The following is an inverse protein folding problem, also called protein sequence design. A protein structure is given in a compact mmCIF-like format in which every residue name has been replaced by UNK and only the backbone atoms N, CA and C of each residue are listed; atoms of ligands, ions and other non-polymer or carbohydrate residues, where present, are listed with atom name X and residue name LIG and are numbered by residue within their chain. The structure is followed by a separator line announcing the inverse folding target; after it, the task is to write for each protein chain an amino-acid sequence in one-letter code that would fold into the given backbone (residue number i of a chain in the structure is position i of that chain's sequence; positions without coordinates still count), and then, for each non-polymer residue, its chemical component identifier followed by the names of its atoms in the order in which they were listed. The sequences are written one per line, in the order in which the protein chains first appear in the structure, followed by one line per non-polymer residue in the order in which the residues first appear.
data_IF_578393408308
#
_entry.id   IF_578393408308
#
_cell.length_a   1.000
_cell.length_b   1.000
_cell.length_c   1.000
_cell.angle_alpha   90.00
_cell.angle_beta   90.00
_cell.angle_gamma   90.00
#
_symmetry.space_group_name_H-M   'P 1'
#
loop_
_entity.id
_entity.type
_entity.pdbx_description
1 polymer ?
#
# COMPACT_ATOMS: atom_id res chain seq x y z
N UNK A 1 -27.00 -16.21 15.23
CA UNK A 1 -26.95 -14.39 15.00
C UNK A 1 -25.89 -14.01 15.54
N UNK A 2 -24.61 -13.00 14.59
CA UNK A 2 -23.55 -12.65 15.15
C UNK A 2 -23.81 -11.67 16.30
N UNK A 3 -23.60 -11.73 17.56
CA UNK A 3 -24.18 -10.42 18.41
C UNK A 3 -23.29 -9.13 18.08
N UNK A 4 -23.44 -8.40 18.15
CA UNK A 4 -23.16 -6.97 17.53
C UNK A 4 -22.07 -6.42 18.97
N UNK A 5 -20.24 -5.89 18.88
CA UNK A 5 -19.92 -5.21 19.63
C UNK A 5 -20.58 -3.81 20.16
N UNK A 6 -20.73 -3.97 21.87
CA UNK A 6 -22.18 -2.97 22.62
C UNK A 6 -21.52 -1.21 22.04
N UNK A 7 -20.43 -1.38 21.66
CA UNK A 7 -19.56 -0.08 20.75
C UNK A 7 -20.50 0.36 20.33
N UNK A 8 -20.67 -0.13 18.96
CA UNK A 8 -21.33 0.39 17.32
C UNK A 8 -22.42 -0.30 17.60
N UNK A 9 -23.42 -0.90 18.34
CA UNK A 9 -24.43 -1.78 17.97
C UNK A 9 -25.83 -1.02 17.83
N UNK A 10 -26.09 0.22 18.95
CA UNK A 10 -26.95 1.83 18.42
C UNK A 10 -26.84 2.05 17.06
N UNK A 11 -25.57 2.33 16.57
CA UNK A 11 -25.52 3.03 14.91
C UNK A 11 -25.52 2.00 13.97
N UNK A 12 -25.06 0.78 14.14
CA UNK A 12 -24.83 -0.34 13.09
C UNK A 12 -26.47 -1.05 13.25
N UNK A 13 -27.05 -1.40 13.83
CA UNK A 13 -28.81 -1.28 13.74
C UNK A 13 -29.36 -0.50 13.08
N UNK A 14 -29.12 0.60 13.19
CA UNK A 14 -30.00 1.60 11.61
C UNK A 14 -29.41 0.93 10.28
N UNK A 15 -28.77 0.14 10.02
CA UNK A 15 -28.36 0.28 8.89
C UNK A 15 -28.33 -1.87 8.35
N UNK A 16 -29.27 -1.86 6.89
CA UNK A 16 -29.34 -3.09 6.47
C UNK A 16 -27.89 -3.51 6.54
N UNK A 17 -27.84 -4.82 6.68
CA UNK A 17 -26.40 -5.13 7.49
C UNK A 17 -25.93 -6.54 6.56
N UNK A 18 -25.70 -6.25 4.78
CA UNK A 18 -25.12 -7.27 4.04
C UNK A 18 -23.70 -8.17 4.17
N UNK A 19 -23.77 -9.49 4.67
CA UNK A 19 -21.92 -9.85 4.15
C UNK A 19 -21.78 -10.56 3.01
N UNK A 20 -20.67 -9.96 2.15
CA UNK A 20 -20.57 -10.60 1.04
C UNK A 20 -18.82 -11.38 1.47
N UNK A 21 -19.02 -12.61 1.17
CA UNK A 21 -18.05 -13.85 1.39
C UNK A 21 -17.18 -14.38 0.05
N UNK A 22 -17.84 -13.83 -1.06
CA UNK A 22 -16.91 -14.01 -2.12
C UNK A 22 -17.12 -12.71 -3.33
N UNK A 23 -16.13 -12.48 -3.85
CA UNK A 23 -15.93 -11.30 -5.08
C UNK A 23 -16.34 -11.72 -6.49
N UNK A 24 -16.61 -13.29 -6.39
CA UNK A 24 -17.37 -13.00 -8.08
C UNK A 24 -18.63 -12.85 -8.47
N UNK A 25 -18.95 -12.18 -9.18
CA UNK A 25 -20.60 -11.53 -9.66
C UNK A 25 -20.31 -10.11 -9.03
N UNK A 26 -19.52 -9.56 -8.32
CA UNK A 26 -19.37 -8.00 -8.27
C UNK A 26 -19.04 -7.08 -9.28
N UNK A 27 -19.57 -6.35 -9.13
CA UNK A 27 -19.12 -4.93 -10.25
C UNK A 27 -18.10 -3.80 -9.58
N UNK A 28 -16.83 -4.24 -10.28
CA UNK A 28 -15.62 -4.13 -9.87
C UNK A 28 -15.85 -2.34 -10.31
N UNK A 29 -16.65 -1.82 -11.00
CA UNK A 29 -16.79 -0.56 -11.24
C UNK A 29 -17.52 0.29 -10.30
N UNK A 30 -18.29 -0.16 -9.49
CA UNK A 30 -18.92 0.26 -8.47
C UNK A 30 -18.40 0.01 -7.18
N UNK A 31 -17.86 -1.46 -6.93
CA UNK A 31 -17.24 -2.10 -5.36
C UNK A 31 -15.85 -2.06 -5.80
N UNK A 32 -15.39 -0.93 -5.53
CA UNK A 32 -13.94 -0.78 -5.67
C UNK A 32 -12.90 -0.70 -5.07
N UNK A 33 -12.18 -1.25 -4.54
CA UNK A 33 -11.30 -1.16 -2.87
C UNK A 33 -10.39 -1.72 -3.06
N UNK A 34 -9.06 -1.29 -2.56
CA UNK A 34 -7.60 -2.10 -2.32
C UNK A 34 -7.93 -3.84 -2.06
N UNK A 35 -8.19 -4.45 -2.80
CA UNK A 35 -8.31 -5.56 -3.07
C UNK A 35 -7.25 -6.44 -2.31
N UNK A 36 -5.97 -6.37 -1.94
CA UNK A 36 -5.04 -7.22 -0.97
C UNK A 36 -5.48 -6.63 0.45
N UNK A 37 -6.58 -6.39 0.94
CA UNK A 37 -6.64 -5.88 2.91
C UNK A 37 -7.71 -7.18 2.85
N UNK A 38 -7.64 -7.54 4.22
CA UNK A 38 -8.54 -8.79 4.37
C UNK A 38 -9.85 -8.39 5.14
N UNK A 39 -10.21 -7.22 5.04
CA UNK A 39 -11.97 -6.92 5.21
C UNK A 39 -12.20 -5.35 4.93
N UNK A 40 -12.84 -4.82 4.26
CA UNK A 40 -13.32 -3.77 3.59
C UNK A 40 -14.68 -3.69 3.94
N UNK A 41 -15.26 -2.59 3.89
CA UNK A 41 -17.06 -1.93 3.92
C UNK A 41 -17.20 -0.62 3.49
N UNK A 42 -18.37 -0.48 2.54
CA UNK A 42 -19.40 0.19 2.34
C UNK A 42 -20.46 0.45 2.84
N UNK A 43 -20.49 2.35 3.27
CA UNK A 43 -21.85 2.20 3.50
C UNK A 43 -22.38 2.82 2.29
N UNK A 44 -23.78 2.92 2.00
CA UNK A 44 -24.40 2.87 0.73
C UNK A 44 -26.05 3.08 0.68
N UNK A 45 -26.55 3.68 -0.05
CA UNK A 45 -28.24 3.75 -0.57
C UNK A 45 -28.54 2.49 -1.11
N UNK A 46 -29.91 2.54 -1.44
CA UNK A 46 -30.34 1.22 -1.92
C UNK A 46 -29.65 1.85 -3.11
N UNK A 47 -29.81 3.01 -3.99
CA UNK A 47 -29.51 3.54 -5.26
C UNK A 47 -27.78 3.09 -5.64
N UNK A 48 -27.52 2.26 -4.60
CA UNK A 48 -25.59 2.15 -4.60
C UNK A 48 -25.11 3.20 -4.78
N UNK A 49 -25.42 4.22 -4.32
CA UNK A 49 -24.81 5.44 -3.69
C UNK A 49 -23.75 5.81 -2.66
N UNK A 50 -22.43 5.40 -2.42
CA UNK A 50 -21.44 5.66 -2.07
C UNK A 50 -21.34 6.54 -1.03
N UNK A 51 -22.01 6.43 0.09
CA UNK A 51 -21.43 7.17 1.58
C UNK A 51 -20.20 7.27 2.05
N UNK A 52 -19.58 6.19 2.22
CA UNK A 52 -18.54 6.40 2.67
C UNK A 52 -17.98 4.84 2.72
N UNK A 53 -16.18 4.52 3.01
CA UNK A 53 -15.80 3.28 3.20
C UNK A 53 -15.30 3.51 4.73
N UNK A 54 -15.24 1.84 5.06
CA UNK A 54 -13.73 1.59 5.91
C UNK A 54 -13.27 0.50 5.72
N UNK A 55 -12.17 0.54 6.42
CA UNK A 55 -11.22 -1.14 6.29
C UNK A 55 -9.88 -0.42 5.68
N UNK A 56 -8.84 -1.18 5.30
CA UNK A 56 -7.50 -0.76 4.36
C UNK A 56 -6.65 -1.24 5.89
N UNK A 57 -5.31 -1.28 5.40
CA UNK A 57 -4.09 -1.59 6.37
C UNK A 57 -2.91 -0.94 5.49
N UNK A 58 -1.83 -1.44 6.42
CA UNK A 58 -0.57 -0.98 6.05
C UNK A 58 0.68 -2.05 5.81
N UNK A 59 1.87 -1.76 5.58
CA UNK A 59 2.84 -3.13 6.15
C UNK A 59 2.98 -3.67 7.22
N UNK A 60 2.75 -2.48 8.23
CA UNK A 60 3.28 -2.37 9.81
C UNK A 60 1.85 -3.56 10.32
N UNK A 61 0.77 -3.24 10.12
CA UNK A 61 -0.23 -3.92 10.86
C UNK A 61 -1.05 -4.45 9.94
N UNK A 62 -1.99 -6.15 9.88
CA UNK A 62 -3.23 -5.70 9.35
C UNK A 62 -4.44 -5.17 9.84
N UNK A 63 -4.42 -5.05 11.20
CA UNK A 63 -5.64 -4.25 11.85
C UNK A 63 -5.10 -3.23 12.24
N UNK A 64 -4.28 -2.18 11.90
CA UNK A 64 -4.01 -1.10 12.42
C UNK A 64 -4.20 0.25 12.29
N UNK A 65 -5.00 0.36 11.19
CA UNK A 65 -6.41 1.03 10.34
C UNK A 65 -7.49 1.01 11.22
N UNK A 66 -7.43 0.31 11.83
CA UNK A 66 -9.20 -0.41 12.11
C UNK A 66 -9.56 -0.50 13.75
N UNK A 67 -10.24 0.12 13.75
CA UNK A 67 -10.64 0.70 15.52
C UNK A 67 -12.30 0.21 15.59
N UNK A 68 -13.18 -0.15 16.85
CA UNK A 68 -14.72 0.01 16.75
C UNK A 68 -15.24 1.49 16.86
N UNK A 69 -14.05 2.57 17.33
CA UNK A 69 -14.71 3.64 17.65
C UNK A 69 -14.49 4.59 16.00
N UNK A 70 -13.53 3.71 15.17
CA UNK A 70 -13.11 4.46 14.08
C UNK A 70 -14.68 4.10 13.14
N UNK A 71 -14.83 2.57 13.19
CA UNK A 71 -16.02 2.30 12.68
C UNK A 71 -17.08 3.09 13.16
N UNK A 72 -17.58 3.22 14.05
CA UNK A 72 -18.56 4.06 14.81
C UNK A 72 -18.78 5.01 13.80
N UNK A 73 -17.58 5.89 14.35
CA UNK A 73 -17.15 7.41 13.50
C UNK A 73 -17.90 7.24 11.84
N UNK A 74 -17.25 6.26 11.64
CA UNK A 74 -17.29 6.44 10.00
C UNK A 74 -19.03 5.80 9.33
N UNK A 75 -19.68 5.23 10.28
CA UNK A 75 -21.07 5.03 10.08
C UNK A 75 -22.02 6.08 11.06
N UNK A 76 -21.63 6.77 11.94
CA UNK A 76 -22.43 8.09 12.23
C UNK A 76 -22.34 9.03 10.57
N UNK A 77 -21.41 9.27 10.27
CA UNK A 77 -20.59 10.19 8.84
C UNK A 77 -21.68 9.58 7.81
N UNK A 78 -21.97 8.16 7.90
CA UNK A 78 -22.25 7.89 6.71
C UNK A 78 -23.82 8.29 6.74
N UNK A 79 -24.73 7.63 7.97
CA UNK A 79 -25.64 8.16 8.60
C UNK A 79 -26.35 10.14 7.82
N UNK A 80 -25.26 10.71 8.57
CA UNK A 80 -25.58 12.41 8.43
C UNK A 80 -25.79 12.41 6.92
N UNK A 81 -25.06 12.23 6.12
CA UNK A 81 -25.11 12.17 4.76
C UNK A 81 -26.53 11.14 3.97
N UNK A 82 -26.79 9.97 4.56
CA UNK A 82 -28.30 9.40 4.44
C UNK A 82 -28.99 10.92 4.77
N UNK A 83 -29.11 12.06 5.31
CA UNK A 83 -30.13 12.78 5.45
C UNK A 83 -30.22 13.34 4.43
N UNK A 84 -29.05 13.87 3.82
CA UNK A 84 -29.49 14.74 2.39
C UNK A 84 -28.14 13.90 1.54
N UNK A 85 -29.35 12.94 1.18
CA UNK A 85 -28.08 12.25 0.03
C UNK A 85 -27.66 12.65 -1.04
N UNK A 86 -26.10 12.42 -1.35
CA UNK A 86 -25.69 13.33 -2.61
C UNK A 86 -26.09 12.89 -3.88
N UNK A 87 -26.40 13.06 -4.96
CA UNK A 87 -26.84 12.43 -6.11
C UNK A 87 -26.51 11.32 -6.39
N UNK A 88 -27.28 10.40 -7.25
CA UNK A 88 -27.37 8.91 -7.16
C UNK A 88 -26.54 9.09 -8.39
N UNK A 89 -24.51 8.14 -8.55
CA UNK A 89 -23.98 7.92 -9.72
C UNK A 89 -24.78 6.77 -9.89
N UNK A 90 -24.74 6.72 -11.31
CA UNK A 90 -25.38 6.16 -12.54
C UNK A 90 -23.81 5.50 -13.13
N UNK A 91 -23.20 4.01 -13.55
CA UNK A 91 -22.35 3.39 -14.35
C UNK A 91 -23.19 3.58 -15.46
N UNK A 92 -22.40 3.80 -16.70
CA UNK A 92 -22.98 3.60 -18.04
C UNK A 92 -21.89 1.53 -18.30
N UNK A 93 -22.84 1.26 -19.33
CA UNK A 93 -22.49 0.25 -19.54
C UNK A 93 -22.54 -1.32 -19.17
N UNK A 94 -21.96 -2.35 -19.47
CA UNK A 94 -21.87 -3.50 -18.65
C UNK A 94 -21.55 -3.88 -17.29
N UNK A 95 -21.41 -4.30 -16.14
CA UNK A 95 -20.90 -4.62 -15.32
C UNK A 95 -19.64 -5.48 -15.70
N UNK A 96 -18.49 -4.91 -14.89
CA UNK A 96 -16.97 -5.43 -15.11
C UNK A 96 -16.41 -5.97 -13.89
N UNK A 97 -16.33 -7.69 -13.76
CA UNK A 97 -16.81 -8.35 -12.95
C UNK A 97 -14.98 -9.57 -13.09
N UNK A 98 -14.64 -9.99 -11.84
CA UNK A 98 -13.75 -10.50 -11.52
C UNK A 98 -13.35 -12.09 -12.77
N UNK A 99 -14.44 -12.67 -12.78
CA UNK A 99 -14.58 -13.35 -13.70
C UNK A 99 -14.61 -13.32 -15.44
N UNK A 100 -14.52 -11.85 -15.28
CA UNK A 100 -14.69 -11.68 -17.27
C UNK A 100 -13.44 -11.16 -18.04
N UNK A 101 -12.17 -11.74 -16.91
CA UNK A 101 -10.90 -11.47 -17.01
C UNK A 101 -10.62 -13.02 -17.91
N UNK A 102 -9.55 -12.85 -18.42
CA UNK A 102 -9.10 -14.19 -19.61
C UNK A 102 -8.55 -15.01 -18.68
N UNK A 103 -7.82 -14.28 -17.46
CA UNK A 103 -6.73 -15.12 -16.88
C UNK A 103 -7.93 -15.73 -16.16
N UNK A 104 -8.72 -15.28 -15.44
CA UNK A 104 -9.80 -15.94 -14.57
C UNK A 104 -10.65 -17.58 -14.84
N UNK A 105 -10.48 -17.79 -16.68
CA UNK A 105 -10.68 -18.78 -16.84
C UNK A 105 -9.80 -20.15 -16.43
N UNK A 106 -8.46 -19.57 -16.47
CA UNK A 106 -7.87 -20.84 -15.64
C UNK A 106 -7.25 -21.03 -14.45
N UNK A 107 -7.89 -19.82 -13.32
CA UNK A 107 -7.98 -19.87 -12.02
C UNK A 107 -8.82 -21.52 -11.68
N UNK A 108 -8.18 -22.14 -10.80
CA UNK A 108 -8.53 -22.54 -10.21
C UNK A 108 -9.50 -22.77 -8.90
N UNK A 109 -10.25 -23.20 -8.23
CA UNK A 109 -11.01 -22.99 -7.53
C UNK A 109 -11.89 -21.75 -7.09
N UNK A 110 -12.10 -20.99 -6.16
CA UNK A 110 -12.56 -19.91 -5.43
C UNK A 110 -12.11 -18.44 -6.01
N UNK A 111 -12.53 -17.53 -6.70
CA UNK A 111 -11.88 -16.33 -6.67
C UNK A 111 -11.87 -15.41 -5.86
N UNK A 112 -10.49 -15.21 -4.93
CA UNK A 112 -9.81 -14.02 -3.96
C UNK A 112 -10.09 -12.82 -4.26
N UNK A 113 -10.60 -11.72 -3.06
CA UNK A 113 -9.85 -10.58 -3.97
C UNK A 113 -9.12 -10.10 -4.03
N UNK A 114 -7.77 -10.59 -3.51
CA UNK A 114 -6.52 -10.36 -4.45
C UNK A 114 -5.78 -10.55 -5.72
N UNK A 115 -6.71 -11.46 -6.25
CA UNK A 115 -6.68 -12.45 -7.80
C UNK A 115 -7.25 -11.47 -8.74
N UNK A 116 -8.22 -10.15 -8.58
CA UNK A 116 -8.48 -9.35 -9.44
C UNK A 116 -7.60 -8.38 -9.91
N UNK A 117 -6.18 -8.16 -8.80
CA UNK A 117 -5.01 -7.42 -9.71
C UNK A 117 -4.52 -8.30 -10.39
N UNK A 118 -4.82 -10.09 -9.79
CA UNK A 118 -3.29 -10.34 -10.28
C UNK A 118 -4.11 -11.06 -12.24
N UNK A 119 -5.34 -11.06 -12.40
CA UNK A 119 -6.47 -11.06 -13.67
C UNK A 119 -5.92 -10.00 -14.17
N UNK A 120 -6.37 -8.86 -13.59
CA UNK A 120 -6.44 -7.06 -14.40
C UNK A 120 -4.77 -7.01 -14.83
N UNK A 121 -3.94 -7.31 -14.14
CA UNK A 121 -2.20 -7.10 -14.44
C UNK A 121 -2.20 -8.12 -16.01
N UNK A 122 -2.16 -9.60 -15.71
CA UNK A 122 -2.22 -10.25 -16.80
C UNK A 122 -3.50 -10.04 -18.01
N UNK A 123 -3.80 -9.57 -18.01
CA UNK A 123 -4.75 -8.94 -19.17
C UNK A 123 -3.93 -7.08 -19.69
N UNK A 124 -3.65 -6.79 -18.92
CA UNK A 124 -2.87 -5.34 -19.35
C UNK A 124 -1.63 -5.87 -20.17
N UNK A 125 -0.79 -7.00 -19.58
CA UNK A 125 0.21 -7.61 -20.18
C UNK A 125 0.47 -7.98 -21.09
N UNK A 126 -1.03 -8.41 -21.46
CA UNK A 126 -0.89 -9.32 -22.68
C UNK A 126 -1.48 -8.29 -23.76
N UNK A 127 -2.43 -7.44 -23.32
CA UNK A 127 -2.61 -6.19 -24.01
C UNK A 127 -1.32 -5.02 -24.05
N UNK A 128 -0.45 -5.32 -23.71
CA UNK A 128 1.09 -4.24 -23.76
C UNK A 128 0.96 -3.05 -23.61
N UNK A 129 -0.54 -2.93 -22.87
CA UNK A 129 -0.77 -1.33 -21.63
C UNK A 129 -0.53 -1.60 -20.09
N UNK A 130 0.72 -2.76 -19.61
CA UNK A 130 0.50 -2.69 -18.42
C UNK A 130 1.28 -1.31 -18.20
N UNK A 131 1.28 -0.98 -17.20
CA UNK A 131 2.10 0.30 -16.49
C UNK A 131 2.51 -0.19 -15.06
N UNK A 132 3.81 -0.45 -15.06
CA UNK A 132 4.78 -0.79 -13.87
C UNK A 132 4.34 0.04 -12.43
N UNK A 133 3.78 1.15 -12.68
CA UNK A 133 3.62 2.23 -11.68
C UNK A 133 2.42 1.92 -11.01
N UNK A 134 1.65 1.17 -11.68
CA UNK A 134 0.51 1.24 -11.73
C UNK A 134 0.05 -0.21 -9.79
N UNK A 135 1.41 -1.02 -9.99
CA UNK A 135 1.55 -1.47 -8.77
C UNK A 135 1.42 -0.59 -7.06
N UNK A 136 1.70 0.44 -7.28
CA UNK A 136 1.10 1.91 -6.27
C UNK A 136 -0.06 1.99 -6.14
N UNK A 137 -1.05 1.03 -5.87
CA UNK A 137 -2.45 0.91 -5.94
C UNK A 137 -2.74 1.56 -4.30
N UNK A 138 -4.21 2.51 -4.13
CA UNK A 138 -4.37 2.65 -2.81
C UNK A 138 -2.52 3.40 -1.90
N UNK A 139 -2.73 4.70 -2.57
CA UNK A 139 -1.54 5.30 -1.67
C UNK A 139 -2.17 5.71 -0.27
N UNK A 140 -0.56 5.45 0.88
CA UNK A 140 -1.31 5.78 2.09
C UNK A 140 -1.23 7.32 1.97
N UNK A 141 -2.51 8.11 3.40
CA UNK A 141 -2.33 9.64 3.57
C UNK A 141 -0.97 9.62 4.12
N UNK A 142 -0.23 9.18 4.38
CA UNK A 142 1.45 9.60 4.69
C UNK A 142 2.18 10.20 3.58
N UNK A 143 1.53 9.35 2.86
CA UNK A 143 2.24 9.41 1.34
C UNK A 143 2.40 10.87 0.57
N UNK A 144 1.46 11.96 0.99
CA UNK A 144 1.33 13.66 1.11
C UNK A 144 1.77 14.14 2.30
N UNK A 145 2.17 13.37 3.66
CA UNK A 145 2.38 13.84 5.13
C UNK A 145 1.10 13.65 5.67
N UNK A 146 0.26 13.14 5.52
CA UNK A 146 -1.43 13.36 6.33
C UNK A 146 -0.79 11.91 7.15
N UNK A 147 -0.99 12.04 8.75
CA UNK A 147 -1.56 11.02 9.99
C UNK A 147 -2.82 11.19 10.18
N UNK A 148 -3.63 10.35 10.04
CA UNK A 148 -5.30 10.39 10.42
C UNK A 148 -5.26 9.21 11.97
N UNK A 149 -5.67 9.68 12.78
CA UNK A 149 -6.41 9.39 13.52
C UNK A 149 -7.49 8.13 13.60
N UNK A 150 -7.14 7.34 14.37
CA UNK A 150 -7.42 5.29 14.12
C UNK A 150 -9.33 5.70 14.17
N UNK A 151 -9.33 6.51 15.39
CA UNK A 151 -10.67 6.70 15.80
C UNK A 151 -11.40 7.03 15.48
N UNK A 152 -11.13 8.16 14.84
CA UNK A 152 -11.73 9.00 14.22
C UNK A 152 -11.06 9.74 12.64
N UNK A 153 -11.79 8.95 11.92
CA UNK A 153 -10.62 8.78 10.60
C UNK A 153 -10.60 9.84 9.64
N UNK A 154 -11.04 11.17 9.67
CA UNK A 154 -10.90 12.52 9.38
C UNK A 154 -10.12 12.88 10.11
N UNK A 155 -9.84 12.90 11.25
CA UNK A 155 -9.06 13.74 12.05
C UNK A 155 -7.44 13.76 11.92
N UNK A 156 -6.93 15.00 11.67
CA UNK A 156 -5.19 14.97 11.24
C UNK A 156 -4.89 15.06 12.72
N UNK A 157 -4.11 13.60 13.20
CA UNK A 157 -3.20 13.42 13.92
C UNK A 157 -1.91 14.53 13.85
N UNK A 158 -1.27 13.84 13.03
CA UNK A 158 0.24 14.73 12.75
C UNK A 158 0.36 15.01 10.77
N UNK A 159 0.91 16.09 10.61
CA UNK A 159 1.44 16.29 9.25
C UNK A 159 2.62 16.49 9.59
N UNK A 160 2.90 15.74 8.48
CA UNK A 160 4.86 15.26 8.30
C UNK A 160 5.77 16.45 7.85
N UNK A 161 6.73 17.53 8.82
CA UNK A 161 6.96 18.22 8.05
C UNK A 161 7.42 18.27 6.33
N UNK A 162 7.91 19.71 6.06
CA UNK A 162 8.11 19.28 4.60
C UNK A 162 7.28 18.42 3.41
N UNK A 163 6.29 17.92 4.02
CA UNK A 163 5.48 17.59 2.95
C UNK A 163 4.24 18.27 2.23
N UNK A 164 3.84 17.61 0.90
CA UNK A 164 2.39 18.33 0.67
C UNK A 164 1.17 18.87 1.39
N UNK A 165 1.20 18.69 2.36
CA UNK A 165 0.08 18.83 3.44
C UNK A 165 0.49 19.54 4.30
N UNK A 166 1.86 19.58 4.43
CA UNK A 166 2.56 20.76 5.60
C UNK A 166 2.38 22.28 4.62
N UNK A 167 3.16 21.77 3.53
CA UNK A 167 3.11 23.26 2.16
C UNK A 167 1.75 24.08 2.27
N UNK A 168 0.60 23.18 2.11
CA UNK A 168 -0.93 23.33 2.08
C UNK A 168 -1.23 24.24 3.54
N UNK A 169 -0.83 24.13 4.32
CA UNK A 169 -0.78 24.84 5.87
C UNK A 169 -2.09 24.12 6.40
N UNK A 170 -1.89 22.46 6.12
CA UNK A 170 -2.31 21.29 7.22
C UNK A 170 -1.67 21.09 8.19
N UNK A 171 -2.53 21.19 9.88
CA UNK A 171 -1.91 21.08 11.08
C UNK A 171 -2.62 20.12 11.83
N UNK A 172 -1.81 19.27 12.56
CA UNK A 172 -2.30 18.25 13.79
C UNK A 172 -3.79 19.16 14.22
N UNK A 173 -4.83 18.29 14.33
CA UNK A 173 -6.16 19.03 14.84
C UNK A 173 -7.31 19.31 13.22
N UNK A 174 -6.78 19.36 12.84
CA UNK A 174 -7.98 19.67 11.25
C UNK A 174 -8.61 18.81 10.95
N UNK A 175 -9.66 18.77 10.23
CA UNK A 175 -10.37 17.90 9.92
C UNK A 175 -11.04 18.13 9.04
N UNK A 176 -10.41 16.82 8.10
CA UNK A 176 -10.36 16.46 6.68
C UNK A 176 -11.82 16.58 6.45
N UNK A 177 -12.24 17.08 5.54
CA UNK A 177 -13.73 17.72 4.57
C UNK A 177 -13.70 16.56 3.34
N UNK A 178 -12.80 17.00 2.58
CA UNK A 178 -12.45 16.52 1.20
C UNK A 178 -11.09 16.21 0.66
N UNK A 179 -10.64 15.36 0.15
CA UNK A 179 -9.56 15.24 -0.29
C UNK A 179 -9.70 14.78 -1.84
N UNK A 180 -9.34 14.96 -3.08
CA UNK A 180 -9.67 14.96 -4.09
C UNK A 180 -10.83 14.64 -4.64
N UNK A 181 -11.77 15.78 -3.98
CA UNK A 181 -13.20 15.98 -4.61
C UNK A 181 -13.90 14.57 -3.62
N UNK A 182 -13.23 13.67 -2.88
CA UNK A 182 -14.08 12.35 -2.55
C UNK A 182 -14.04 13.12 -1.13
N UNK A 183 -15.38 13.11 -0.33
CA UNK A 183 -15.47 13.16 1.54
C UNK A 183 -14.69 12.01 2.08
N UNK A 184 -14.22 12.49 2.94
CA UNK A 184 -13.29 11.72 3.99
C UNK A 184 -13.97 11.77 5.27
N UNK A 185 -14.06 10.11 5.75
CA UNK A 185 -14.79 9.59 7.05
C UNK A 185 -13.74 8.75 7.55
N UNK A 186 -12.78 8.11 6.95
CA UNK A 186 -11.77 7.15 7.62
C UNK A 186 -10.73 7.14 6.66
N UNK A 187 -9.76 6.34 7.21
CA UNK A 187 -8.74 5.99 6.24
C UNK A 187 -8.58 5.31 4.83
N UNK A 188 -9.85 4.64 4.49
CA UNK A 188 -10.21 3.73 3.35
C UNK A 188 -10.84 5.35 2.41
N UNK A 189 -11.35 5.82 2.98
CA UNK A 189 -12.01 6.94 2.05
C UNK A 189 -11.04 7.77 1.15
N UNK A 190 -9.93 8.44 2.57
CA UNK A 190 -8.91 9.01 2.04
C UNK A 190 -7.79 7.80 0.89
N UNK A 191 -7.48 6.91 1.21
CA UNK A 191 -6.77 6.02 0.55
C UNK A 191 -7.45 5.65 -0.79
N UNK A 192 -8.81 5.67 -0.69
CA UNK A 192 -9.40 5.86 -2.16
C UNK A 192 -9.43 7.18 -2.99
N UNK A 193 -9.68 8.38 -2.48
CA UNK A 193 -9.15 9.46 -3.32
C UNK A 193 -7.93 9.49 -3.35
N UNK A 194 -7.08 9.07 -2.86
CA UNK A 194 -5.71 9.32 -3.29
C UNK A 194 -5.35 8.03 -4.27
N UNK A 195 -6.28 7.21 -4.06
CA UNK A 195 -5.96 5.81 -5.61
C UNK A 195 -6.17 6.96 -6.58
N UNK A 196 -7.47 7.76 -6.45
CA UNK A 196 -8.12 8.06 -8.15
C UNK A 196 -6.95 9.23 -8.69
N UNK A 197 -5.98 9.83 -7.43
CA UNK A 197 -5.39 10.80 -7.50
C UNK A 197 -3.78 10.38 -9.19
N UNK A 198 -3.97 11.27 -9.89
CA UNK A 198 -2.55 11.50 -11.27
C UNK A 198 -1.78 10.77 -10.27
N UNK A 199 -0.62 10.43 -11.05
CA UNK A 199 0.61 9.97 -10.95
C UNK A 199 1.45 10.96 -10.62
N UNK A 200 1.89 12.18 -11.05
CA UNK A 200 2.07 13.39 -10.32
C UNK A 200 1.36 14.34 -10.90
N UNK A 201 1.44 15.49 -9.87
CA UNK A 201 0.41 17.31 -10.47
C UNK A 201 -0.30 17.72 -9.28
N UNK A 202 -1.47 17.58 -8.99
CA UNK A 202 -1.82 18.20 -7.92
C UNK A 202 -3.68 17.83 -7.80
N UNK A 203 -3.77 17.50 -6.66
CA UNK A 203 -5.16 17.79 -6.09
C UNK A 203 -5.95 18.81 -4.92
N UNK A 204 -7.01 19.02 -4.95
CA UNK A 204 -7.91 19.74 -4.32
C UNK A 204 -7.93 18.90 -3.11
N UNK A 205 -7.55 19.94 -1.17
CA UNK A 205 -8.04 19.35 -0.81
C UNK A 205 -9.16 20.58 0.47
N UNK A 206 -10.13 20.05 1.51
CA UNK A 206 -10.56 21.04 2.07
C UNK A 206 -11.01 20.42 3.27
N UNK A 207 -10.78 21.19 4.62
CA UNK A 207 -10.50 21.25 5.65
C UNK A 207 -11.64 21.80 6.72
N UNK A 208 -11.51 21.59 8.13
CA UNK A 208 -12.04 22.57 9.11
C UNK A 208 -11.03 22.88 9.97
N UNK A 209 -10.60 23.90 10.24
CA UNK A 209 -9.95 24.12 11.92
C UNK A 209 -10.97 24.74 12.51
N UNK A 210 -11.30 24.06 14.09
CA UNK A 210 -12.56 24.49 14.70
C UNK A 210 -13.86 24.67 13.28
N UNK A 211 -14.52 25.98 13.94
CA UNK A 211 -15.50 26.17 12.79
C UNK A 211 -14.88 26.78 11.46
N UNK A 212 -14.04 27.17 10.84
CA UNK A 212 -13.47 27.60 10.04
C UNK A 212 -12.80 26.95 9.06
N UNK A 213 -13.98 26.48 7.57
CA UNK A 213 -13.09 25.84 6.91
C UNK A 213 -12.19 26.77 5.45
N UNK A 214 -11.30 25.43 5.14
CA UNK A 214 -9.98 26.30 4.70
C UNK A 214 -10.14 24.84 2.91
N UNK A 215 -9.44 25.21 2.42
CA UNK A 215 -9.18 24.64 0.84
C UNK A 215 -7.55 25.16 0.84
N UNK A 216 -7.08 24.07 -0.30
CA UNK A 216 -5.77 24.50 -0.90
C UNK A 216 -5.52 23.59 -2.41
N UNK A 217 -4.27 23.27 -2.84
CA UNK A 217 -3.87 22.22 -3.58
C UNK A 217 -2.71 21.89 -3.14
N UNK A 218 -3.14 20.35 -2.89
CA UNK A 218 -1.71 19.64 -2.75
C UNK A 218 -0.54 18.92 -4.42
N UNK A 219 0.34 19.39 -3.93
CA UNK A 219 1.14 19.29 -5.17
C UNK A 219 1.87 17.29 -4.82
N UNK A 220 1.20 16.78 -5.93
CA UNK A 220 2.12 15.26 -5.66
C UNK A 220 3.24 15.22 -6.62
N UNK A 221 4.51 15.32 -6.08
CA UNK A 221 5.83 15.28 -6.98
C UNK A 221 5.39 13.83 -8.00
N UNK A 222 6.44 13.34 -8.71
CA UNK A 222 7.01 12.08 -9.13
C UNK A 222 7.66 10.97 -8.29
N UNK A 223 6.44 9.55 -8.29
CA UNK A 223 6.55 8.67 -7.47
C UNK A 223 6.23 8.90 -6.14
N UNK A 224 5.50 10.05 -5.70
CA UNK A 224 5.03 9.94 -4.44
C UNK A 224 3.61 9.06 -4.09
N UNK A 225 3.37 8.19 -4.92
CA UNK A 225 2.71 6.94 -4.52
C UNK A 225 3.29 6.04 -3.96
N UNK A 226 4.71 5.68 -3.83
CA UNK A 226 5.85 4.78 -3.41
C UNK A 226 5.13 4.27 -2.24
N UNK A 227 4.69 2.85 -1.92
CA UNK A 227 4.72 2.69 -0.39
C UNK A 227 5.79 1.34 -0.13
N UNK A 228 5.54 0.56 1.33
CA UNK A 228 5.69 -0.75 1.24
C UNK A 228 4.47 -1.73 1.13
N UNK A 229 4.87 -2.83 -0.58
CA UNK A 229 3.62 -2.92 -1.08
C UNK A 229 3.99 -4.57 -0.45
N UNK A 230 4.96 -5.09 -0.26
CA UNK A 230 5.31 -6.76 0.10
C UNK A 230 4.84 -7.30 0.52
N UNK A 231 3.87 -6.67 1.28
CA UNK A 231 2.64 -7.10 2.05
C UNK A 231 1.20 -8.04 0.93
N UNK A 232 1.11 -6.99 -0.11
CA UNK A 232 0.14 -7.33 -1.29
C UNK A 232 0.27 -8.89 -1.84
N UNK A 233 -1.01 -10.21 -1.39
CA UNK A 233 -0.95 -11.12 -1.95
C UNK A 233 -0.65 -11.13 -3.71
N UNK A 234 -1.43 -10.17 -4.47
CA UNK A 234 -1.45 -9.75 -5.55
C UNK A 234 -0.08 -9.66 -6.28
N UNK A 235 1.02 -9.29 -5.99
CA UNK A 235 2.03 -8.99 -6.14
C UNK A 235 3.43 -10.02 -6.04
N UNK A 236 2.94 -11.07 -5.39
CA UNK A 236 3.89 -12.15 -4.84
C UNK A 236 5.06 -12.79 -6.37
N UNK A 237 3.92 -12.65 -7.36
CA UNK A 237 4.45 -13.41 -8.42
C UNK A 237 5.45 -12.55 -9.25
N UNK A 238 5.36 -11.07 -8.33
CA UNK A 238 6.37 -10.14 -9.25
C UNK A 238 7.37 -9.67 -8.07
N UNK A 239 7.38 -9.76 -6.78
CA UNK A 239 8.32 -9.28 -6.17
C UNK A 239 9.17 -10.26 -6.47
N UNK A 240 10.41 -9.47 -6.00
CA UNK A 240 11.91 -10.26 -6.19
C UNK A 240 12.33 -11.03 -5.41
N UNK A 241 13.19 -12.15 -5.61
CA UNK A 241 13.60 -12.60 -4.61
C UNK A 241 15.27 -12.53 -4.78
N UNK A 242 16.29 -12.46 -3.60
CA UNK A 242 17.66 -12.43 -4.08
C UNK A 242 18.14 -13.66 -2.96
N UNK A 243 18.90 -14.58 -3.69
CA UNK A 243 18.85 -15.76 -3.04
C UNK A 243 20.03 -15.68 -2.34
N UNK A 244 20.39 -15.12 -1.55
CA UNK A 244 21.74 -14.91 -1.00
C UNK A 244 21.62 -15.24 0.66
N UNK A 245 22.56 -15.90 1.52
CA UNK A 245 22.12 -16.53 2.63
C UNK A 245 23.64 -16.61 3.53
N UNK A 246 23.62 -15.91 4.33
CA UNK A 246 24.94 -15.73 4.88
C UNK A 246 24.56 -15.35 6.49
N UNK A 247 25.46 -15.09 7.19
CA UNK A 247 25.72 -14.47 8.86
C UNK A 247 26.26 -12.98 8.75
N UNK A 248 25.38 -12.15 9.46
CA UNK A 248 26.03 -11.01 9.92
C UNK A 248 27.27 -10.52 10.32
N UNK A 249 28.12 -10.16 10.04
CA UNK A 249 29.28 -9.74 10.56
C UNK A 249 29.13 -9.48 12.29
N UNK A 250 30.42 -9.09 13.05
CA UNK A 250 30.29 -9.18 14.43
C UNK A 250 30.88 -7.36 14.20
N UNK A 251 30.44 -6.31 15.16
CA UNK A 251 31.33 -5.25 15.21
C UNK A 251 32.92 -4.94 15.20
N UNK A 252 33.68 -6.19 15.51
CA UNK A 252 34.99 -6.30 15.64
C UNK A 252 35.36 -6.85 14.24
N UNK A 253 34.43 -7.90 13.43
CA UNK A 253 35.14 -7.75 12.03
C UNK A 253 34.88 -6.79 11.24
N UNK A 254 33.82 -6.04 11.52
CA UNK A 254 33.27 -5.02 10.27
C UNK A 254 34.23 -3.65 10.52
N UNK A 255 34.95 -3.65 11.80
CA UNK A 255 36.14 -2.43 11.97
C UNK A 255 37.56 -3.18 11.63
N UNK A 256 37.87 -4.44 11.44
CA UNK A 256 38.83 -5.18 11.32
C UNK A 256 38.83 -4.91 9.39
N UNK A 257 37.59 -4.71 9.01
CA UNK A 257 37.44 -4.38 7.36
C UNK A 257 37.02 -3.05 6.94
N UNK A 258 37.69 -1.57 8.13
CA UNK A 258 37.09 -0.71 7.91
C UNK A 258 35.34 -0.34 7.38
N UNK A 259 34.99 -0.97 8.17
CA UNK A 259 33.64 -0.97 7.65
C UNK A 259 32.77 -0.26 8.77
N UNK A 260 31.87 0.92 9.06
CA UNK A 260 30.94 1.00 10.07
C UNK A 260 30.29 0.11 11.03
N UNK A 261 30.40 -0.04 12.27
CA UNK A 261 29.89 -0.81 12.99
C UNK A 261 28.62 -1.21 13.01
N UNK A 262 27.82 -0.33 12.91
CA UNK A 262 26.14 -0.03 12.84
C UNK A 262 25.89 -0.22 10.78
N UNK A 263 27.21 -0.49 10.10
CA UNK A 263 26.49 -0.92 8.49
C UNK A 263 25.90 -2.22 8.24
N UNK A 264 25.12 -3.14 8.13
CA UNK A 264 25.09 -4.11 7.43
C UNK A 264 26.08 -4.37 6.48
N UNK A 265 26.13 -6.02 6.88
CA UNK A 265 27.21 -6.65 6.03
C UNK A 265 27.51 -8.05 6.32
N UNK A 266 26.68 -8.65 5.20
CA UNK A 266 26.09 -10.24 5.21
C UNK A 266 27.16 -10.88 4.64
N UNK A 267 28.16 -11.69 5.40
CA UNK A 267 29.08 -12.88 5.12
C UNK A 267 28.38 -14.48 4.41
N UNK A 268 28.71 -14.64 2.76
CA UNK A 268 28.02 -15.25 2.03
C UNK A 268 28.39 -17.06 2.58
N UNK A 269 27.51 -17.92 2.79
CA UNK A 269 27.53 -19.23 3.19
C UNK A 269 28.79 -19.84 2.25
N UNK A 270 29.24 -20.73 2.31
CA UNK A 270 30.52 -21.60 1.46
C UNK A 270 29.60 -21.75 -0.04
N UNK A 271 28.52 -22.27 0.04
CA UNK A 271 27.97 -22.60 -0.88
C UNK A 271 27.06 -21.36 -1.47
N UNK A 272 27.10 -20.89 -2.24
CA UNK A 272 26.13 -19.54 -3.15
C UNK A 272 24.73 -20.38 -4.01
N UNK A 273 24.11 -19.50 -3.98
CA UNK A 273 23.13 -20.07 -4.94
C UNK A 273 23.27 -20.21 -7.00
N UNK A 274 23.61 -20.90 -7.74
CA UNK A 274 24.01 -20.95 -8.97
C UNK A 274 23.83 -19.99 -9.23
N UNK A 275 22.93 -18.92 -9.23
CA UNK A 275 22.36 -17.80 -10.31
C UNK A 275 23.35 -16.94 -9.40
N UNK A 276 23.95 -16.64 -8.24
CA UNK A 276 24.90 -16.03 -7.76
C UNK A 276 26.68 -16.53 -8.23
N UNK A 277 26.70 -17.59 -8.52
CA UNK A 277 28.06 -18.12 -9.05
C UNK A 277 28.29 -17.96 -10.32
N UNK A 278 27.51 -17.70 -11.17
CA UNK A 278 27.27 -17.32 -12.87
C UNK A 278 27.32 -15.97 -12.71
N UNK A 279 27.51 -15.18 -11.54
CA UNK A 279 27.63 -13.54 -11.69
C UNK A 279 28.92 -13.15 -11.45
N UNK A 280 29.39 -14.30 -10.52
CA UNK A 280 31.27 -14.24 -9.82
C UNK A 280 31.07 -14.22 -8.50
N UNK A 281 29.70 -13.88 -7.74
CA UNK A 281 29.29 -14.62 -6.36
C UNK A 281 30.43 -15.65 -5.72
N UNK A 282 30.90 -15.62 -4.25
CA UNK A 282 31.57 -16.84 -3.99
C UNK A 282 31.36 -16.82 -2.91
N UNK A 283 31.40 -18.07 -2.05
CA UNK A 283 31.49 -18.16 -0.65
C UNK A 283 32.20 -17.80 0.08
N UNK A 284 31.83 -16.73 1.31
CA UNK A 284 32.82 -16.21 2.05
C UNK A 284 32.45 -14.91 1.47
N UNK A 285 32.51 -13.89 0.12
CA UNK A 285 31.78 -12.71 0.15
C UNK A 285 31.35 -12.58 1.03
N UNK A 286 31.59 -10.85 1.70
CA UNK A 286 31.02 -9.91 2.11
C UNK A 286 29.74 -9.34 1.06
N UNK A 287 28.42 -9.40 1.20
CA UNK A 287 27.53 -8.12 0.88
C UNK A 287 27.37 -7.18 1.49
N UNK A 288 27.95 -5.59 1.08
CA UNK A 288 27.69 -4.83 1.79
C UNK A 288 26.54 -3.86 1.52
N UNK A 289 26.22 -3.78 0.14
CA UNK A 289 25.43 -2.95 -0.41
C UNK A 289 25.03 -2.89 -1.65
N UNK A 290 23.70 -2.67 -1.90
CA UNK A 290 22.97 -2.66 -3.28
C UNK A 290 22.81 -1.37 -3.50
N UNK A 291 23.53 -1.41 -5.08
CA UNK A 291 23.28 -0.38 -5.99
C UNK A 291 24.15 0.89 -5.52
N UNK A 292 25.09 0.75 -4.42
CA UNK A 292 26.05 1.90 -4.05
C UNK A 292 25.69 2.04 -2.86
N UNK A 293 24.31 1.78 -1.95
CA UNK A 293 23.81 1.96 -0.89
C UNK A 293 23.63 1.24 0.02
N UNK A 294 24.57 1.63 1.18
CA UNK A 294 24.92 0.54 2.45
C UNK A 294 23.13 1.04 3.36
N UNK A 295 22.73 -0.06 4.46
CA UNK A 295 21.84 0.43 5.26
C UNK A 295 23.03 0.05 6.47
N UNK A 296 21.66 0.82 7.72
CA UNK A 296 22.43 0.56 9.14
C UNK A 296 21.79 -0.42 9.91
N UNK A 297 22.39 -1.24 10.45
CA UNK A 297 21.69 -2.50 11.00
C UNK A 297 22.03 -4.05 10.59
N UNK A 298 21.34 -5.15 10.58
CA UNK A 298 21.80 -6.12 9.86
C UNK A 298 21.52 -6.47 8.26
N UNK A 299 22.13 -7.67 7.77
CA UNK A 299 21.86 -8.18 6.86
C UNK A 299 20.43 -8.32 6.12
N UNK A 300 19.57 -8.46 6.82
CA UNK A 300 18.62 -8.44 6.19
C UNK A 300 17.98 -7.28 6.08
N UNK A 301 18.26 -6.37 6.26
CA UNK A 301 17.75 -4.88 5.62
C UNK A 301 18.21 -4.95 3.99
N UNK A 302 19.56 -5.33 3.22
CA UNK A 302 19.60 -5.83 2.15
C UNK A 302 18.54 -6.17 1.40
N UNK A 303 18.02 -7.22 1.96
CA UNK A 303 17.58 -8.16 0.91
C UNK A 303 15.75 -7.70 1.10
N UNK A 304 15.30 -6.61 2.43
CA UNK A 304 13.95 -6.09 2.81
C UNK A 304 14.14 -4.59 1.45
N UNK A 305 15.87 -4.23 0.97
CA UNK A 305 15.69 -3.39 0.43
C UNK A 305 15.00 -3.83 -0.95
N UNK A 306 15.67 -4.47 -1.65
CA UNK A 306 15.72 -5.38 -2.47
C UNK A 306 14.29 -5.71 -3.15
N UNK A 307 13.28 -6.79 -2.01
CA UNK A 307 11.91 -6.33 -2.14
C UNK A 307 10.88 -5.01 -2.25
N UNK A 308 11.77 -4.22 -1.61
CA UNK A 308 10.44 -2.61 -1.42
C UNK A 308 10.89 -2.18 -2.45
N UNK A 309 12.15 -2.60 -3.15
CA UNK A 309 12.25 -1.64 -4.24
C UNK A 309 12.33 -1.75 -5.74
N UNK A 310 12.50 -3.35 -5.58
CA UNK A 310 12.38 -3.74 -7.46
C UNK A 310 11.63 -4.87 -7.71
N UNK A 311 11.52 -5.23 -8.52
CA UNK A 311 10.63 -6.11 -9.53
C UNK A 311 11.54 -7.42 -10.19
N UNK A 312 11.11 -8.63 -10.23
CA UNK A 312 11.51 -9.46 -11.54
C UNK A 312 11.79 -8.92 -12.63
N UNK A 313 13.07 -9.28 -13.24
CA UNK A 313 13.62 -8.94 -14.35
C UNK A 313 14.80 -7.49 -14.36
N UNK A 314 14.18 -6.77 -12.78
CA UNK A 314 15.35 -5.77 -12.71
C UNK A 314 17.10 -6.25 -12.41
N UNK A 315 17.20 -5.09 -12.74
CA UNK A 315 19.06 -5.59 -12.87
C UNK A 315 19.47 -4.96 -11.36
N UNK A 316 20.30 -5.61 -10.98
CA UNK A 316 20.70 -4.47 -9.53
C UNK A 316 22.57 -4.59 -9.53
N UNK A 317 23.27 -4.22 -8.87
CA UNK A 317 24.53 -4.18 -8.52
C UNK A 317 24.43 -4.57 -7.04
N UNK A 318 25.06 -5.99 -6.98
CA UNK A 318 25.71 -6.38 -5.68
C UNK A 318 27.22 -5.57 -5.07
N UNK A 319 27.20 -4.95 -4.28
CA UNK A 319 28.28 -4.43 -3.57
C UNK A 319 29.10 -5.39 -2.34
N UNK A 320 30.08 -6.39 -2.85
CA UNK A 320 30.73 -7.30 -1.73
C UNK A 320 32.08 -6.85 -1.79
N UNK A 321 32.46 -7.22 -0.42
CA UNK A 321 34.10 -7.28 -0.47
C UNK A 321 34.35 -8.50 -0.45
N UNK A 322 35.85 -8.82 -0.98
CA UNK A 322 36.29 -10.02 -1.57
C UNK A 322 38.10 -10.04 -0.69
N UNK A 323 38.25 -10.45 0.70
CA UNK A 323 40.21 -10.15 0.67
C UNK A 323 40.33 -8.81 0.97
N UNK A 324 39.04 -7.97 1.00
CA UNK A 324 39.23 -6.65 1.76
C UNK A 324 39.63 -5.50 0.18
N UNK A 325 38.80 -6.58 -0.80
CA UNK A 325 38.86 -5.76 -2.21
C UNK A 325 37.14 -5.34 -2.24
N UNK A 326 36.80 -3.86 -2.63
CA UNK A 326 35.20 -3.83 -3.01
C UNK A 326 34.79 -4.39 -4.33
N UNK A 327 34.22 -5.29 -4.82
CA UNK A 327 33.63 -5.72 -6.07
C UNK A 327 32.35 -5.42 -6.15
N UNK A 328 31.74 -5.15 -7.64
CA UNK A 328 30.44 -4.77 -7.82
C UNK A 328 29.79 -5.91 -9.46
N UNK A 329 29.44 -6.91 -8.34
CA UNK A 329 28.23 -8.16 -9.39
C UNK A 329 27.04 -7.31 -10.19
N UNK A 330 26.92 -7.94 -11.00
CA UNK A 330 25.24 -7.06 -11.68
C UNK A 330 24.69 -8.53 -11.60
N UNK A 331 23.48 -8.56 -10.95
CA UNK A 331 22.30 -9.35 -11.06
C UNK A 331 21.37 -8.81 -11.09
N UNK A 332 20.07 -9.35 -11.99
CA UNK A 332 19.09 -9.89 -12.20
C UNK A 332 18.30 -10.82 -11.60
N UNK A 333 17.30 -9.63 -11.39
CA UNK A 333 16.59 -10.45 -10.13
C UNK A 333 15.45 -11.20 -11.07
N UNK A 334 15.05 -12.76 -10.25
CA UNK A 334 14.33 -13.74 -10.69
C UNK A 334 12.88 -13.76 -9.39
#
# INVERSE_FOLDING_TARGET
MVRLPKEIRDVAERFIRVRLIKIAGMDLRRFEFDYDVTWYAFFLNADETIYGRYGGRDASDSEGRLSLAGLRYALERALEKHQQPPPAVRLSGPPVRPEDYPAARRHRGCIHCHNVNEFRRAAEQAAGTWDRDSIWSYPLPENIGIVLHKDQGDLVQAVQPRSPAAEAGLQAGDRLVQLNGYSVASFADASYALHKAPKQGSIPVIWKRGERQFSATLKLPPGWRKTNITWRPSLLDILPSLPVVGDDLTPEEKRALGLPANQAALRQQQRVHESLERIGLRGGDILIGIDGQTFQGGGELLLAHVRRNYLVGDTITLNILRNGQRLHLRYTLK
#
